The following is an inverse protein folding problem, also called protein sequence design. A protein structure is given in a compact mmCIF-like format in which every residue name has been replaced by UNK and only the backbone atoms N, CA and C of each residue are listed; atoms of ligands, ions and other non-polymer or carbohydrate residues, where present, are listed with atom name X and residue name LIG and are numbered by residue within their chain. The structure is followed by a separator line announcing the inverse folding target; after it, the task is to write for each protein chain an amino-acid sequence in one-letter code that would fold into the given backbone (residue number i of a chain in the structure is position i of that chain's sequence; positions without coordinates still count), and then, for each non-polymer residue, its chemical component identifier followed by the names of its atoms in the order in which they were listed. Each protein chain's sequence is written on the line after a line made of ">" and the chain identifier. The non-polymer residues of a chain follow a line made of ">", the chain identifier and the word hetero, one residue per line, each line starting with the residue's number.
data_IF_207402577884
#
_entry.id   IF_207402577884
#
_cell.length_a   1.000
_cell.length_b   1.000
_cell.length_c   1.000
_cell.angle_alpha   90.00
_cell.angle_beta   90.00
_cell.angle_gamma   90.00
#
_symmetry.space_group_name_H-M   'P 1'
#
loop_
_entity.id
_entity.type
_entity.pdbx_description
1 polymer ?
#
# COMPACT_ATOMS: atom_id res chain seq x y z
N UNK A 1 13.85 6.84 15.00
CA UNK A 1 12.27 7.30 15.72
C UNK A 1 10.94 7.32 14.96
N UNK A 2 10.90 7.39 13.45
CA UNK A 2 9.78 7.39 13.00
C UNK A 2 9.10 6.09 12.63
N UNK A 3 9.84 4.85 12.42
CA UNK A 3 9.43 3.74 12.19
C UNK A 3 8.90 2.98 13.45
N UNK A 4 9.18 3.54 14.58
CA UNK A 4 8.67 2.91 15.68
C UNK A 4 6.95 3.43 15.92
N UNK A 5 7.13 5.01 15.67
CA UNK A 5 6.29 5.70 15.81
C UNK A 5 4.71 4.86 14.35
N UNK A 6 5.37 5.02 13.31
CA UNK A 6 4.14 3.96 12.20
C UNK A 6 4.06 2.87 12.82
N UNK A 7 4.73 1.80 13.69
CA UNK A 7 4.56 0.43 13.82
C UNK A 7 3.48 1.05 15.22
N UNK A 8 3.30 1.86 15.94
CA UNK A 8 2.86 2.24 17.09
C UNK A 8 1.35 2.58 16.29
N UNK A 9 1.27 3.83 15.15
CA UNK A 9 -0.09 4.06 14.48
C UNK A 9 -0.96 2.96 13.86
N UNK A 10 -0.06 1.84 13.52
CA UNK A 10 -0.83 0.66 12.92
C UNK A 10 -1.44 -0.12 14.38
N UNK A 11 -1.25 0.02 15.44
CA UNK A 11 -1.73 -0.39 16.96
C UNK A 11 -2.82 0.25 16.90
N UNK A 12 -3.54 1.67 17.30
CA UNK A 12 -4.20 2.10 17.06
C UNK A 12 -5.58 2.03 16.40
N UNK A 13 -4.61 1.46 15.07
CA UNK A 13 -6.16 1.32 13.46
C UNK A 13 -6.49 -0.05 13.94
N UNK A 14 -6.00 -1.16 14.90
CA UNK A 14 -7.07 -2.14 14.61
C UNK A 14 -8.22 -2.06 14.96
N UNK A 15 -8.74 -3.44 14.18
CA UNK A 15 -8.26 -4.54 13.46
C UNK A 15 -7.67 -4.14 11.78
N UNK A 16 -7.89 -3.02 11.50
CA UNK A 16 -7.58 -3.07 10.03
C UNK A 16 -6.06 -2.99 9.57
N UNK A 17 -5.68 -4.17 8.64
CA UNK A 17 -4.61 -5.16 8.13
C UNK A 17 -3.97 -3.99 7.00
N UNK A 18 -2.45 -3.77 7.33
CA UNK A 18 -1.79 -2.72 5.97
C UNK A 18 -1.43 -4.01 4.89
N UNK A 19 -0.47 -3.96 3.57
CA UNK A 19 -0.13 -4.73 2.76
C UNK A 19 0.96 -5.65 3.82
N UNK A 20 0.76 -6.72 2.74
CA UNK A 20 1.73 -7.76 3.26
C UNK A 20 3.30 -7.24 3.43
N UNK A 21 4.01 -6.86 2.63
CA UNK A 21 5.14 -6.08 3.30
C UNK A 21 5.60 -5.23 4.37
N UNK A 22 4.39 -4.52 4.49
CA UNK A 22 4.26 -3.35 5.85
C UNK A 22 3.71 -4.56 6.94
N UNK A 23 2.68 -5.00 6.92
CA UNK A 23 2.34 -6.49 7.84
C UNK A 23 4.03 -6.90 8.96
N UNK A 24 4.88 -7.48 7.36
CA UNK A 24 6.32 -7.98 7.95
C UNK A 24 7.00 -7.11 8.34
N UNK A 25 6.78 -5.63 8.13
CA UNK A 25 8.49 -4.89 9.26
C UNK A 25 7.22 -4.80 10.05
N UNK A 26 6.04 -4.62 10.10
CA UNK A 26 5.60 -4.21 11.65
C UNK A 26 5.39 -5.26 12.99
N UNK A 27 5.87 -6.41 12.12
CA UNK A 27 5.96 -7.97 12.91
C UNK A 27 7.22 -8.12 13.26
N UNK A 28 8.23 -7.70 12.37
CA UNK A 28 9.81 -7.62 12.80
C UNK A 28 9.67 -6.27 13.92
N UNK A 29 9.83 -5.24 13.74
CA UNK A 29 9.57 -4.17 14.58
C UNK A 29 9.23 -4.59 15.71
N UNK A 30 7.81 -5.69 16.08
CA UNK A 30 7.20 -6.05 17.37
C UNK A 30 8.02 -7.16 17.87
N UNK A 31 9.08 -8.04 17.61
CA UNK A 31 9.80 -9.00 17.86
C UNK A 31 10.71 -8.42 18.59
N UNK A 32 11.52 -7.02 18.32
CA UNK A 32 12.18 -5.99 19.55
C UNK A 32 11.92 -5.18 20.26
N UNK A 33 10.38 -4.36 19.65
CA UNK A 33 9.84 -3.48 20.58
C UNK A 33 7.95 -3.80 20.62
N UNK A 34 7.73 -4.13 21.72
CA UNK A 34 6.71 -4.29 22.16
C UNK A 34 5.71 -2.72 22.10
N UNK A 35 4.54 -3.09 21.38
CA UNK A 35 3.40 -1.70 21.67
C UNK A 35 3.55 -1.12 23.20
N UNK A 36 3.20 0.23 22.74
CA UNK A 36 3.64 1.20 24.05
C UNK A 36 2.28 1.07 24.80
N UNK A 37 1.87 0.73 25.87
CA UNK A 37 0.41 0.84 26.36
C UNK A 37 0.20 1.89 27.47
N UNK A 38 1.23 1.58 28.23
CA UNK A 38 1.88 3.10 29.48
C UNK A 38 2.95 2.89 28.79
N UNK A 39 3.47 4.24 29.93
CA UNK A 39 4.36 4.92 28.94
C UNK A 39 5.87 3.88 30.22
N UNK A 40 6.62 4.16 29.41
CA UNK A 40 8.25 3.45 29.78
C UNK A 40 9.14 4.31 29.08
N UNK A 41 10.39 3.85 29.79
CA UNK A 41 11.31 3.62 28.93
C UNK A 41 12.05 3.84 27.53
N UNK A 42 12.13 4.57 26.69
CA UNK A 42 12.02 3.52 25.29
C UNK A 42 13.62 3.78 25.07
N UNK A 43 14.49 3.94 25.93
CA UNK A 43 15.91 3.73 25.36
C UNK A 43 16.78 2.69 24.70
N UNK A 44 16.20 1.79 25.31
CA UNK A 44 16.40 -0.08 24.68
C UNK A 44 15.29 -0.33 23.57
N UNK A 45 14.28 0.41 23.21
CA UNK A 45 13.39 0.30 22.58
C UNK A 45 14.31 0.87 20.94
N UNK A 46 14.66 1.87 21.28
CA UNK A 46 15.52 3.25 20.17
C UNK A 46 17.07 2.23 19.75
N UNK A 47 17.86 1.88 20.80
CA UNK A 47 18.93 1.47 20.29
C UNK A 47 18.63 0.01 19.51
N UNK A 48 17.64 -0.79 19.77
CA UNK A 48 17.61 -2.48 19.13
C UNK A 48 16.72 -1.98 17.87
N UNK A 49 15.90 -0.59 17.77
CA UNK A 49 15.49 -0.28 16.28
C UNK A 49 16.32 -0.25 15.49
N UNK A 50 17.65 0.79 16.27
CA UNK A 50 18.44 1.57 15.25
C UNK A 50 19.57 0.22 14.86
N UNK A 51 19.74 -0.65 16.12
CA UNK A 51 20.42 -1.70 15.45
C UNK A 51 20.13 -2.52 14.21
N UNK A 52 19.02 -2.87 14.55
CA UNK A 52 18.27 -3.57 13.65
C UNK A 52 17.72 -3.28 12.09
N UNK A 53 17.87 -1.14 12.19
CA UNK A 53 18.23 -0.70 10.62
C UNK A 53 20.10 -1.18 10.01
N UNK A 54 20.24 -0.96 11.15
CA UNK A 54 22.06 -1.11 10.31
C UNK A 54 21.94 -2.51 9.98
N UNK A 55 21.42 -3.26 10.99
CA UNK A 55 21.66 -4.56 10.31
C UNK A 55 21.26 -5.10 9.01
N UNK A 56 20.23 -3.96 8.47
CA UNK A 56 19.68 -3.63 7.32
C UNK A 56 18.59 -4.83 7.36
N UNK A 57 17.98 -5.26 8.13
CA UNK A 57 16.96 -6.47 8.66
C UNK A 57 15.68 -6.09 8.07
N UNK A 58 15.43 -4.83 7.77
CA UNK A 58 14.22 -3.70 7.44
C UNK A 58 14.46 -4.37 5.99
N UNK A 59 15.33 -3.84 5.36
CA UNK A 59 15.51 -3.90 3.84
C UNK A 59 15.41 -5.29 3.49
N UNK A 60 15.97 -6.46 4.15
CA UNK A 60 15.70 -7.99 3.52
C UNK A 60 14.64 -8.48 3.66
N UNK A 61 14.06 -7.88 5.00
CA UNK A 61 12.37 -8.36 5.19
C UNK A 61 11.53 -7.99 4.28
N UNK A 62 11.58 -6.95 3.14
CA UNK A 62 10.93 -6.01 2.26
C UNK A 62 11.28 -6.37 0.56
N UNK A 63 13.00 -6.54 0.80
CA UNK A 63 13.35 -7.28 -0.86
C UNK A 63 12.43 -7.85 -1.51
N UNK A 64 12.11 -8.80 -0.83
CA UNK A 64 11.59 -10.22 -1.78
C UNK A 64 9.90 -9.28 -2.09
N UNK A 65 9.14 -8.42 -1.45
CA UNK A 65 8.26 -8.40 -2.31
C UNK A 65 8.28 -6.94 -2.82
N UNK A 66 9.40 -6.16 -2.84
CA UNK A 66 9.62 -5.11 -3.69
C UNK A 66 10.05 -5.46 -5.21
N UNK A 67 10.74 -6.85 -5.04
CA UNK A 67 11.14 -7.64 -6.65
C UNK A 67 10.12 -7.76 -7.20
N UNK A 68 9.21 -9.01 -6.40
CA UNK A 68 7.76 -9.34 -7.05
C UNK A 68 7.11 -7.58 -7.47
N UNK A 69 7.09 -6.88 -7.15
CA UNK A 69 6.05 -5.80 -7.49
C UNK A 69 6.64 -4.94 -8.35
N UNK A 70 8.38 -4.95 -8.26
CA UNK A 70 9.36 -4.52 -9.88
C UNK A 70 8.61 -5.10 -10.92
N UNK A 71 8.64 -6.83 -10.77
CA UNK A 71 8.87 -7.68 -11.86
C UNK A 71 7.48 -7.74 -12.59
N UNK A 72 6.42 -7.29 -11.64
CA UNK A 72 5.14 -7.26 -11.70
C UNK A 72 4.72 -6.07 -12.81
N UNK A 73 5.15 -4.46 -12.49
CA UNK A 73 5.46 -3.63 -12.92
C UNK A 73 5.86 -3.85 -14.50
N UNK A 74 6.94 -4.27 -14.79
CA UNK A 74 7.95 -4.67 -16.17
C UNK A 74 7.17 -5.72 -16.95
N UNK A 75 6.27 -6.71 -16.27
CA UNK A 75 5.19 -7.28 -17.00
C UNK A 75 4.04 -6.89 -18.22
N UNK A 76 3.80 -5.93 -16.95
CA UNK A 76 2.45 -5.32 -16.95
C UNK A 76 2.08 -3.90 -16.01
N UNK A 77 1.87 -3.10 -16.74
CA UNK A 77 1.83 -0.94 -15.88
C UNK A 77 0.94 -1.37 -15.06
N UNK A 78 -0.33 -2.06 -15.77
CA UNK A 78 -1.69 -1.96 -15.31
C UNK A 78 -1.84 -2.84 -14.56
N UNK A 79 -1.45 -3.72 -14.37
CA UNK A 79 -1.39 -4.58 -12.78
C UNK A 79 -1.32 -4.31 -11.45
N UNK A 80 -0.22 -3.48 -11.46
CA UNK A 80 -0.20 -3.63 -9.93
C UNK A 80 -1.18 -2.25 -9.22
N UNK A 81 -1.72 -1.48 -10.45
CA UNK A 81 -3.07 -0.85 -10.15
C UNK A 81 -3.76 -1.48 -9.74
N UNK A 82 -4.13 -2.38 -10.25
CA UNK A 82 -5.62 -3.45 -9.79
C UNK A 82 -5.16 -4.67 -8.68
N UNK A 83 -3.95 -4.52 -8.22
CA UNK A 83 -4.06 -5.85 -7.69
C UNK A 83 -3.34 -5.44 -5.87
N UNK A 84 -3.18 -3.69 -5.80
CA UNK A 84 -2.78 -3.09 -5.02
C UNK A 84 -3.43 -3.65 -3.48
N UNK A 85 -4.76 -3.41 -4.02
CA UNK A 85 -6.09 -2.82 -3.02
C UNK A 85 -5.81 -1.37 -2.01
N UNK A 86 -5.27 -0.96 -2.62
CA UNK A 86 -4.89 0.48 -2.01
C UNK A 86 -6.31 1.22 -2.11
N UNK A 87 -6.38 1.91 -1.36
CA UNK A 87 -7.66 3.19 -1.64
C UNK A 87 -7.37 4.01 -2.53
N UNK A 88 -5.80 3.76 -2.92
CA UNK A 88 -5.82 5.25 -4.59
C UNK A 88 -5.68 3.99 -5.67
N UNK A 89 -5.42 2.50 -5.43
CA UNK A 89 -5.27 1.69 -6.89
C UNK A 89 -7.22 1.54 -7.53
N UNK A 90 -8.02 1.32 -5.99
CA UNK A 90 -9.54 0.95 -6.46
C UNK A 90 -10.28 2.54 -7.23
N UNK A 91 -9.79 3.33 -6.67
CA UNK A 91 -10.35 4.82 -7.68
C UNK A 91 -10.34 4.49 -9.36
N UNK A 92 -9.34 3.86 -9.86
CA UNK A 92 -9.24 4.04 -11.62
C UNK A 92 -9.78 2.30 -12.18
N UNK A 93 -9.73 1.24 -11.10
CA UNK A 93 -10.07 0.19 -11.94
C UNK A 93 -11.67 0.25 -12.66
N UNK A 94 -12.49 1.12 -11.92
CA UNK A 94 -13.77 1.34 -12.46
C UNK A 94 -13.95 2.07 -13.94
N UNK A 95 -12.86 3.43 -14.04
CA UNK A 95 -12.77 3.83 -15.10
C UNK A 95 -12.35 2.98 -16.79
N UNK A 96 -12.09 1.34 -16.24
CA UNK A 96 -11.60 0.63 -17.56
C UNK A 96 -12.80 -0.38 -17.58
N UNK A 97 -13.71 -0.65 -17.05
CA UNK A 97 -15.05 -1.03 -16.66
C UNK A 97 -15.98 -1.09 -17.88
N UNK A 98 -15.78 0.66 -18.00
CA UNK A 98 -17.38 1.07 -18.95
C UNK A 98 -17.12 0.65 -20.43
N UNK A 99 -17.58 -0.58 -20.50
CA UNK A 99 -17.66 -0.65 -22.32
C UNK A 99 -17.56 0.20 -23.29
N UNK A 100 -16.90 0.62 -24.16
CA UNK A 100 -17.28 1.55 -25.26
C UNK A 100 -18.10 0.73 -26.19
N UNK A 101 -19.35 1.21 -25.72
CA UNK A 101 -20.78 1.14 -26.87
C UNK A 101 -20.34 2.41 -27.94
N UNK A 102 -19.72 1.77 -28.76
CA UNK A 102 -19.58 2.89 -30.12
C UNK A 102 -21.00 2.28 -31.00
N UNK A 103 -21.26 3.44 -31.08
CA UNK A 103 -22.79 4.09 -32.37
C UNK A 103 -22.29 5.09 -32.90
N UNK A 104 -21.75 5.27 -33.52
CA UNK A 104 -21.37 5.95 -35.06
C UNK A 104 -22.92 5.64 -35.54
N UNK A 105 -23.61 6.98 -35.68
CA UNK A 105 -24.75 7.39 -36.64
C UNK A 105 -24.93 8.78 -36.37
N UNK A 106 -24.23 9.12 -38.03
CA UNK A 106 -24.74 10.85 -38.67
C UNK A 106 -26.02 10.67 -39.20
N UNK A 107 -27.05 10.98 -39.16
CA UNK A 107 -27.63 11.89 -39.83
C UNK A 107 -28.46 13.11 -39.39
N UNK A 108 -28.98 14.02 -40.89
CA UNK A 108 -29.57 15.11 -40.32
C UNK A 108 -31.00 15.31 -40.41
N UNK A 109 -31.40 16.72 -40.88
CA UNK A 109 -32.75 17.51 -41.09
C UNK A 109 -33.71 17.18 -39.51
N UNK A 110 -34.03 18.40 -39.15
CA UNK A 110 -35.36 19.01 -39.04
C UNK A 110 -35.40 20.68 -39.32
N UNK A 111 -35.69 21.37 -40.01
CA UNK A 111 -36.01 22.14 -40.70
C UNK A 111 -37.86 22.44 -40.36
N UNK A 112 -38.15 23.36 -39.51
CA UNK A 112 -39.91 24.47 -40.01
C UNK A 112 -40.81 23.62 -39.54
N UNK A 113 -41.88 24.40 -39.04
CA UNK A 113 -42.90 24.63 -38.66
C UNK A 113 -44.23 24.16 -37.66
N UNK A 114 -44.68 24.65 -36.56
CA UNK A 114 -45.92 24.61 -36.34
C UNK A 114 -46.05 26.03 -35.46
#
# INVERSE_FOLDING_TARGET
>A
MELLAGCQGIEFLKPLVSTAPLNKVYQLVRSVSAPLVEDRSMHADIEAIIQLLRDNKVWECVQPHLKTLKEMEELDPDALRIDAKTPTGIVMSDRLQTPATGSDEHCSDHEELH
#
